data_IF_021419695432
#
_entry.id   IF_021419695432
#
_cell.length_a   1.000
_cell.length_b   1.000
_cell.length_c   1.000
_cell.angle_alpha   90.00
_cell.angle_beta   90.00
_cell.angle_gamma   90.00
#
_symmetry.space_group_name_H-M   'P 1'
#
loop_
_entity.id
_entity.type
_entity.pdbx_description
1 polymer ?
#
# COMPACT_ATOMS: atom_id res chain seq x y z
N UNK A 1 -51.47 15.79 71.15
CA UNK A 1 -51.12 14.20 71.31
C UNK A 1 -51.74 13.96 70.05
N UNK A 2 -50.70 13.38 69.02
CA UNK A 2 -50.86 12.38 67.63
C UNK A 2 -51.99 11.42 68.20
N UNK A 3 -53.31 11.26 67.62
CA UNK A 3 -53.88 10.14 67.70
C UNK A 3 -53.10 8.72 67.18
N UNK A 4 -53.41 7.80 67.10
CA UNK A 4 -52.40 6.38 66.47
C UNK A 4 -52.88 6.25 65.73
N UNK A 5 -54.37 6.55 65.20
CA UNK A 5 -54.87 6.65 64.05
C UNK A 5 -54.40 7.38 62.38
N UNK A 6 -53.66 8.90 63.31
CA UNK A 6 -53.39 9.91 62.23
C UNK A 6 -52.03 9.52 61.90
N UNK A 7 -50.97 9.17 62.92
CA UNK A 7 -49.54 8.61 62.60
C UNK A 7 -49.47 7.48 61.72
N UNK A 8 -50.51 6.28 61.76
CA UNK A 8 -50.66 5.27 60.70
C UNK A 8 -51.08 5.91 59.72
N UNK A 9 -51.52 7.20 59.42
CA UNK A 9 -52.13 7.41 57.89
C UNK A 9 -50.85 8.09 57.42
N UNK A 10 -50.32 9.10 57.98
CA UNK A 10 -49.04 9.56 57.93
C UNK A 10 -47.86 8.33 57.48
N UNK A 11 -47.60 7.78 58.29
CA UNK A 11 -46.71 6.61 57.50
C UNK A 11 -46.80 5.69 57.25
N UNK A 12 -48.03 5.47 56.34
CA UNK A 12 -48.10 4.61 55.10
C UNK A 12 -47.92 5.76 53.99
N UNK A 13 -48.59 7.06 54.13
CA UNK A 13 -48.17 7.73 52.63
C UNK A 13 -46.33 8.13 52.93
N UNK A 14 -45.70 8.17 53.61
CA UNK A 14 -44.71 8.41 53.92
C UNK A 14 -43.59 6.90 53.12
N UNK A 15 -44.31 5.96 53.23
CA UNK A 15 -43.48 4.61 52.89
C UNK A 15 -43.59 4.95 51.49
N UNK A 16 -45.31 4.59 51.17
CA UNK A 16 -45.10 5.22 49.15
C UNK A 16 -44.83 6.10 48.76
N UNK A 17 -44.20 7.35 49.30
CA UNK A 17 -43.40 8.19 48.72
C UNK A 17 -42.44 7.86 48.43
N UNK A 18 -42.03 7.24 49.46
CA UNK A 18 -39.73 6.78 49.79
C UNK A 18 -39.91 5.71 48.93
N UNK A 19 -41.04 4.61 48.52
CA UNK A 19 -40.44 3.36 47.64
C UNK A 19 -40.71 4.47 46.31
N UNK A 20 -41.46 4.72 46.14
CA UNK A 20 -41.54 5.67 44.68
C UNK A 20 -40.33 6.65 44.37
N UNK A 21 -39.81 7.39 45.31
CA UNK A 21 -38.40 7.85 44.96
C UNK A 21 -36.94 6.92 44.94
N UNK A 22 -37.18 5.88 45.53
CA UNK A 22 -36.11 4.78 45.46
C UNK A 22 -36.49 3.99 44.20
N UNK A 23 -37.78 3.48 43.60
CA UNK A 23 -37.81 3.61 42.40
C UNK A 23 -36.94 4.37 41.40
N UNK A 24 -37.91 5.37 41.59
CA UNK A 24 -37.21 6.55 40.61
C UNK A 24 -35.92 6.70 40.49
N UNK A 25 -34.77 6.83 41.59
CA UNK A 25 -33.80 6.78 41.94
C UNK A 25 -32.87 5.65 41.16
N UNK A 26 -33.16 4.35 41.18
CA UNK A 26 -33.01 3.41 40.71
C UNK A 26 -33.17 3.07 39.16
N UNK A 27 -34.27 4.16 38.35
CA UNK A 27 -34.13 3.92 36.83
C UNK A 27 -33.31 5.11 36.32
N UNK A 28 -33.75 6.24 37.22
CA UNK A 28 -32.67 7.45 36.57
C UNK A 28 -31.45 7.24 35.91
N UNK A 29 -30.34 6.41 36.69
CA UNK A 29 -28.84 5.99 35.60
C UNK A 29 -29.44 5.64 34.31
N UNK A 30 -30.28 4.31 34.43
CA UNK A 30 -30.58 4.16 32.82
C UNK A 30 -30.96 4.94 32.13
N UNK A 31 -32.42 5.56 32.36
CA UNK A 31 -32.56 6.27 31.58
C UNK A 31 -31.05 7.29 31.38
N UNK A 32 -30.51 7.79 32.06
CA UNK A 32 -29.29 8.91 31.47
C UNK A 32 -28.49 7.91 30.81
N UNK A 33 -28.15 6.83 30.79
CA UNK A 33 -26.93 6.22 29.74
C UNK A 33 -27.88 5.34 28.53
N UNK A 34 -29.21 5.47 28.59
CA UNK A 34 -29.68 5.14 27.40
C UNK A 34 -29.67 6.35 26.53
N UNK A 35 -30.66 7.11 27.49
CA UNK A 35 -30.14 8.76 26.43
C UNK A 35 -28.82 9.42 25.97
N UNK A 36 -27.81 9.37 26.86
CA UNK A 36 -26.40 9.57 26.16
C UNK A 36 -26.26 9.03 24.94
N UNK A 37 -26.45 7.66 25.14
CA UNK A 37 -25.65 6.63 24.08
C UNK A 37 -26.65 6.59 22.66
N UNK A 38 -27.70 7.11 22.85
CA UNK A 38 -28.83 6.90 21.78
C UNK A 38 -28.28 8.88 21.30
N UNK A 39 -28.11 9.85 22.21
CA UNK A 39 -27.34 11.43 21.66
C UNK A 39 -26.45 11.26 21.05
N UNK A 40 -25.40 10.42 21.39
CA UNK A 40 -23.86 10.15 20.95
C UNK A 40 -23.62 9.34 19.34
N UNK A 41 -25.08 8.63 19.68
CA UNK A 41 -25.18 7.92 18.18
C UNK A 41 -26.08 8.73 16.86
N UNK A 42 -26.67 9.63 17.50
CA UNK A 42 -27.14 10.26 16.84
C UNK A 42 -26.36 11.98 16.34
N UNK A 43 -25.47 12.26 17.38
CA UNK A 43 -24.81 13.54 17.03
C UNK A 43 -23.09 12.47 17.47
N UNK A 44 -22.82 11.98 16.72
CA UNK A 44 -21.11 11.46 17.21
C UNK A 44 -20.18 12.79 17.44
N UNK A 45 -19.05 12.93 18.38
CA UNK A 45 -18.54 14.23 18.68
C UNK A 45 -17.68 14.17 17.48
N UNK A 46 -17.42 15.51 17.10
CA UNK A 46 -16.53 16.32 16.13
C UNK A 46 -15.36 15.22 15.83
N UNK A 47 -14.48 14.46 14.80
CA UNK A 47 -12.69 14.11 14.81
C UNK A 47 -12.46 15.05 15.46
N UNK A 48 -11.49 14.82 16.23
CA UNK A 48 -10.06 15.31 16.91
C UNK A 48 -9.88 16.11 15.82
N UNK A 49 -9.23 17.63 16.07
CA UNK A 49 -8.54 18.26 14.84
C UNK A 49 -7.48 17.73 14.37
N UNK A 50 -7.35 18.08 13.25
CA UNK A 50 -5.67 17.40 12.16
C UNK A 50 -4.36 17.91 13.18
N UNK A 51 -3.30 17.41 13.54
CA UNK A 51 -2.21 17.01 14.20
C UNK A 51 -1.32 18.22 13.33
N UNK A 52 -1.38 17.77 12.34
CA UNK A 52 -0.33 18.31 11.03
C UNK A 52 1.40 18.55 11.90
N UNK A 53 1.72 17.89 12.29
CA UNK A 53 2.77 17.74 12.84
C UNK A 53 4.08 18.22 12.47
N UNK A 54 3.98 17.74 11.34
CA UNK A 54 5.35 17.53 9.90
C UNK A 54 5.41 19.06 9.48
N UNK A 55 4.28 19.98 9.77
CA UNK A 55 3.64 21.07 8.64
C UNK A 55 3.14 20.61 7.30
N UNK A 56 4.02 21.15 6.80
CA UNK A 56 3.86 21.22 4.68
C UNK A 56 4.44 19.55 4.50
N UNK A 57 3.51 19.05 3.94
CA UNK A 57 4.44 17.49 3.61
C UNK A 57 4.66 17.75 2.13
N UNK A 58 5.90 17.21 1.45
CA UNK A 58 6.31 16.98 0.34
C UNK A 58 5.11 16.28 -0.97
N UNK A 59 5.01 16.94 -2.17
CA UNK A 59 4.11 16.54 -2.88
C UNK A 59 4.50 15.01 -3.35
N UNK A 60 3.84 14.13 -3.84
CA UNK A 60 3.67 12.66 -3.60
C UNK A 60 4.43 12.75 -5.21
N UNK A 61 5.30 12.24 -5.69
CA UNK A 61 6.10 11.79 -6.77
C UNK A 61 5.32 10.92 -7.52
N UNK A 62 4.86 11.34 -8.66
CA UNK A 62 3.86 10.48 -9.37
C UNK A 62 5.21 10.17 -10.76
N UNK A 63 5.32 9.13 -11.20
CA UNK A 63 5.92 9.19 -12.42
C UNK A 63 5.81 9.82 -13.83
N UNK A 64 6.45 10.30 -14.29
CA UNK A 64 6.04 11.68 -15.16
C UNK A 64 5.03 10.86 -16.29
N UNK A 65 4.02 11.12 -16.64
CA UNK A 65 3.29 10.60 -17.67
C UNK A 65 2.44 11.76 -19.40
N UNK A 66 3.22 11.26 -20.35
CA UNK A 66 2.53 12.20 -21.51
C UNK A 66 1.58 11.52 -22.38
N UNK A 67 0.68 11.97 -22.54
CA UNK A 67 -0.40 11.38 -23.19
C UNK A 67 -0.69 12.20 -24.20
N UNK A 68 -0.71 11.89 -25.25
CA UNK A 68 -1.08 12.44 -27.09
C UNK A 68 -2.11 13.26 -26.57
N UNK A 69 -3.08 12.69 -26.50
CA UNK A 69 -4.51 13.24 -26.05
C UNK A 69 -5.00 13.26 -24.48
N UNK A 70 -5.65 14.04 -24.13
CA UNK A 70 -6.16 13.60 -23.14
C UNK A 70 -7.65 13.29 -23.25
N UNK A 71 -7.46 12.45 -21.98
CA UNK A 71 -8.95 10.52 -22.09
C UNK A 71 -10.12 11.57 -21.44
N UNK A 72 -10.97 11.12 -21.71
CA UNK A 72 -12.63 11.12 -21.32
C UNK A 72 -12.91 10.23 -20.18
N UNK A 73 -13.39 11.15 -19.32
CA UNK A 73 -13.88 10.84 -18.42
C UNK A 73 -15.11 10.49 -18.02
N UNK A 74 -16.01 9.36 -17.80
CA UNK A 74 -17.37 9.04 -17.03
C UNK A 74 -17.62 8.51 -15.77
N UNK A 75 -17.95 8.92 -15.03
CA UNK A 75 -18.76 8.42 -13.60
C UNK A 75 -19.96 7.71 -13.40
N UNK A 76 -19.74 6.49 -13.26
CA UNK A 76 -20.25 5.19 -13.26
C UNK A 76 -20.82 4.15 -12.17
N UNK A 77 -20.77 5.13 -11.12
CA UNK A 77 -20.60 3.82 -9.97
C UNK A 77 -21.74 3.65 -9.28
N UNK A 78 -21.83 2.35 -8.51
CA UNK A 78 -23.63 2.32 -8.54
C UNK A 78 -24.10 2.82 -7.92
N UNK A 79 -23.99 3.83 -6.98
CA UNK A 79 -25.03 5.04 -6.27
C UNK A 79 -25.20 5.98 -7.46
N UNK A 80 -24.51 6.21 -8.77
CA UNK A 80 -24.02 7.65 -9.43
C UNK A 80 -23.90 8.36 -9.18
N UNK A 81 -23.20 8.61 -7.95
CA UNK A 81 -22.15 9.91 -7.32
C UNK A 81 -21.15 9.18 -6.52
N UNK A 82 -19.78 9.92 -6.01
CA UNK A 82 -19.30 9.61 -5.45
C UNK A 82 -19.35 9.63 -4.12
N UNK A 83 -18.64 8.68 -3.13
CA UNK A 83 -18.95 8.08 -1.84
C UNK A 83 -18.99 9.33 -0.99
N UNK A 84 -19.54 9.18 0.19
CA UNK A 84 -18.85 10.01 1.37
C UNK A 84 -17.43 9.56 1.79
N UNK A 85 -16.55 10.74 2.16
CA UNK A 85 -15.48 10.02 2.39
C UNK A 85 -14.62 10.70 3.70
N UNK A 86 -14.01 10.31 4.48
CA UNK A 86 -13.02 10.95 6.03
C UNK A 86 -12.42 12.36 5.58
N UNK A 87 -12.71 13.14 6.09
CA UNK A 87 -12.27 14.50 5.83
C UNK A 87 -10.88 15.11 6.34
N UNK A 88 -10.42 13.94 6.99
CA UNK A 88 -8.76 13.54 7.44
C UNK A 88 -8.08 12.60 7.18
N UNK A 89 -7.06 12.01 7.66
CA UNK A 89 -6.14 10.73 8.09
C UNK A 89 -4.58 11.09 7.79
N UNK A 90 -4.47 9.68 8.34
CA UNK A 90 -2.79 9.48 8.76
C UNK A 90 -1.82 9.74 8.01
N UNK A 91 -1.27 10.34 7.59
CA UNK A 91 0.36 10.58 7.15
C UNK A 91 1.62 9.59 7.90
N UNK A 92 2.59 8.97 7.74
CA UNK A 92 3.59 8.58 8.22
C UNK A 92 4.94 8.47 7.41
N UNK A 93 5.69 8.48 8.26
CA UNK A 93 7.32 9.18 8.14
C UNK A 93 8.10 7.85 7.60
N UNK A 94 8.57 8.25 6.48
CA UNK A 94 9.36 7.15 6.09
C UNK A 94 10.87 7.46 6.32
N UNK A 95 11.21 6.06 7.02
CA UNK A 95 12.93 5.73 7.79
C UNK A 95 13.60 5.95 6.65
N UNK A 96 15.00 6.52 6.66
CA UNK A 96 15.82 6.26 6.16
C UNK A 96 17.60 5.58 7.00
N UNK A 97 18.35 4.84 6.36
CA UNK A 97 19.38 4.59 6.88
C UNK A 97 20.47 5.47 7.36
N UNK A 98 20.97 5.71 8.44
CA UNK A 98 21.36 6.85 9.30
C UNK A 98 22.72 6.06 9.14
N UNK A 99 23.30 4.94 9.07
CA UNK A 99 24.76 4.40 9.35
C UNK A 99 25.59 3.80 8.10
N UNK A 100 26.56 4.79 6.86
CA UNK A 100 26.33 4.31 5.63
C UNK A 100 27.35 2.97 5.70
N UNK A 101 28.08 2.79 6.12
CA UNK A 101 28.80 2.27 6.57
C UNK A 101 28.81 0.57 6.99
N UNK A 102 27.82 0.98 7.81
CA UNK A 102 27.14 -0.70 8.22
C UNK A 102 26.06 -1.07 7.53
N UNK A 103 25.58 -0.22 6.96
CA UNK A 103 24.49 -0.82 5.77
C UNK A 103 25.42 -1.18 4.50
N UNK A 104 26.36 -0.77 3.97
CA UNK A 104 27.30 -1.08 3.06
C UNK A 104 28.09 -2.41 2.88
N UNK A 105 28.14 -2.50 4.66
CA UNK A 105 28.46 -4.38 4.78
C UNK A 105 27.60 -5.27 4.79
N UNK A 106 26.31 -4.71 5.23
CA UNK A 106 25.04 -5.46 5.06
C UNK A 106 24.50 -5.95 3.63
N UNK A 107 24.64 -5.05 2.52
CA UNK A 107 24.09 -5.21 1.37
C UNK A 107 25.29 -6.03 0.31
N UNK A 108 26.65 -5.86 1.06
CA UNK A 108 27.90 -6.50 0.44
C UNK A 108 27.53 -7.89 0.80
N UNK A 109 26.94 -8.47 2.27
CA UNK A 109 27.02 -9.99 2.21
C UNK A 109 25.54 -10.37 1.87
N UNK A 110 24.69 -9.97 1.74
CA UNK A 110 23.39 -10.36 0.76
C UNK A 110 23.26 -10.29 -0.34
N UNK A 111 24.35 -9.75 -1.10
CA UNK A 111 25.41 -9.56 -2.54
C UNK A 111 25.84 -11.26 -2.95
N UNK A 112 26.50 -11.28 -2.00
CA UNK A 112 27.81 -12.31 -1.68
C UNK A 112 26.42 -13.71 -1.35
N UNK A 113 25.76 -13.56 -0.67
CA UNK A 113 25.34 -14.40 -0.95
C UNK A 113 24.12 -14.96 -2.00
N UNK A 114 23.49 -13.95 -2.94
CA UNK A 114 23.35 -13.80 -4.32
C UNK A 114 24.40 -14.91 -5.13
N UNK A 115 25.74 -14.83 -4.83
CA UNK A 115 27.03 -15.41 -5.96
C UNK A 115 27.77 -14.21 -6.52
N UNK A 116 27.51 -12.67 -6.28
CA UNK A 116 28.13 -11.65 -6.50
C UNK A 116 29.72 -11.16 -5.23
N UNK A 117 30.64 -12.30 -5.52
CA UNK A 117 32.01 -11.95 -5.06
C UNK A 117 32.57 -11.07 -5.23
N UNK A 118 32.41 -9.84 -6.41
CA UNK A 118 33.17 -9.08 -6.98
C UNK A 118 33.26 -7.94 -5.66
N UNK A 119 33.93 -6.66 -5.77
CA UNK A 119 33.43 -5.45 -5.51
C UNK A 119 32.60 -4.81 -6.72
N UNK A 120 31.67 -3.67 -5.70
CA UNK A 120 30.85 -3.29 -6.41
C UNK A 120 31.79 -2.49 -6.53
N UNK A 121 31.08 -1.60 -8.40
CA UNK A 121 31.91 0.00 -8.27
C UNK A 121 30.24 0.97 -8.07
N UNK A 122 30.44 2.49 -7.81
CA UNK A 122 29.82 3.28 -7.32
C UNK A 122 28.90 3.73 -8.48
N UNK A 123 27.74 3.91 -8.47
CA UNK A 123 26.96 5.05 -9.97
C UNK A 123 27.16 6.17 -9.04
N UNK A 124 26.84 6.31 -8.04
CA UNK A 124 27.16 7.51 -7.24
C UNK A 124 27.59 7.58 -5.63
N UNK A 125 27.10 8.13 -4.79
CA UNK A 125 27.79 8.17 -3.43
C UNK A 125 27.18 6.81 -2.57
N UNK A 126 25.73 6.95 -2.83
CA UNK A 126 24.62 5.95 -2.23
C UNK A 126 24.32 4.80 -2.98
N UNK A 127 24.98 4.59 -4.51
CA UNK A 127 24.10 3.73 -5.10
C UNK A 127 25.13 3.01 -5.90
N UNK A 128 25.72 1.74 -5.02
CA UNK A 128 26.20 0.24 -5.50
C UNK A 128 26.02 -0.58 -6.53
N UNK A 129 26.87 -1.10 -7.81
CA UNK A 129 26.41 -1.81 -8.60
C UNK A 129 27.38 -2.81 -8.82
N UNK A 130 26.90 -3.63 -8.40
CA UNK A 130 27.72 -5.56 -8.45
C UNK A 130 27.44 -6.02 -9.55
N UNK A 131 28.75 -6.69 -10.79
CA UNK A 131 28.20 -7.20 -11.97
C UNK A 131 28.80 -8.29 -11.62
N UNK A 132 28.78 -9.69 -12.50
CA UNK A 132 28.86 -10.75 -12.17
C UNK A 132 29.68 -11.69 -13.69
N UNK A 133 30.28 -11.25 -14.45
CA UNK A 133 31.52 -11.75 -15.55
C UNK A 133 31.83 -13.11 -15.28
N UNK A 134 31.63 -14.29 -16.51
CA UNK A 134 30.95 -13.98 -17.76
C UNK A 134 29.13 -14.14 -17.67
N UNK A 135 28.77 -14.42 -16.06
CA UNK A 135 27.26 -14.15 -16.24
C UNK A 135 27.01 -12.46 -16.60
N UNK A 136 26.11 -12.30 -17.14
CA UNK A 136 25.28 -11.15 -17.51
C UNK A 136 24.37 -10.46 -16.60
N UNK A 137 24.56 -10.54 -15.06
CA UNK A 137 23.79 -10.63 -14.26
C UNK A 137 24.12 -9.18 -13.43
N UNK A 138 23.51 -8.55 -12.80
CA UNK A 138 23.87 -7.05 -11.98
C UNK A 138 22.64 -6.66 -10.96
N UNK A 139 23.15 -6.51 -9.99
CA UNK A 139 22.66 -5.82 -8.72
C UNK A 139 22.98 -4.88 -8.42
N UNK A 140 21.64 -3.66 -8.46
CA UNK A 140 22.04 -2.24 -7.72
C UNK A 140 21.44 -2.18 -6.48
N UNK A 141 21.93 -1.75 -6.23
CA UNK A 141 21.37 -1.66 -4.22
C UNK A 141 21.39 0.06 -4.02
N UNK A 142 20.77 0.83 -3.20
CA UNK A 142 20.53 1.89 -2.26
C UNK A 142 21.02 1.85 -0.89
N UNK A 143 21.60 2.41 -0.20
CA UNK A 143 22.22 1.69 0.86
C UNK A 143 21.16 2.73 1.66
N UNK A 144 21.24 3.81 1.43
CA UNK A 144 20.41 4.68 2.59
C UNK A 144 18.90 4.22 1.98
N UNK A 145 17.92 3.89 1.15
CA UNK A 145 16.90 3.74 1.28
C UNK A 145 16.56 2.18 1.54
N UNK A 146 17.31 1.52 1.21
CA UNK A 146 17.45 -0.18 1.05
C UNK A 146 16.93 -0.86 0.07
N UNK A 147 16.61 -0.23 -0.99
CA UNK A 147 15.95 -0.56 -2.13
C UNK A 147 16.63 -1.05 -2.88
N UNK A 148 16.59 -2.21 -3.98
CA UNK A 148 18.07 -3.19 -4.66
C UNK A 148 16.78 -3.68 -5.83
N UNK A 149 17.56 -3.50 -7.14
CA UNK A 149 16.97 -4.28 -8.33
C UNK A 149 17.90 -5.47 -8.32
N UNK A 150 17.59 -6.64 -9.06
CA UNK A 150 18.27 -7.90 -9.47
C UNK A 150 17.89 -8.10 -10.97
N UNK A 151 18.79 -8.37 -12.07
CA UNK A 151 18.72 -8.22 -13.37
C UNK A 151 20.01 -9.52 -14.10
N UNK A 152 19.18 -9.99 -14.29
CA UNK A 152 19.86 -11.65 -15.20
C UNK A 152 19.36 -11.54 -17.11
N UNK A 153 20.17 -11.09 -17.72
CA UNK A 153 19.97 -11.25 -18.82
C UNK A 153 19.65 -12.21 -19.61
N UNK A 154 18.67 -12.95 -19.46
CA UNK A 154 18.07 -14.44 -20.07
C UNK A 154 18.26 -14.79 -21.22
N UNK A 155 18.39 -13.33 -22.32
CA UNK A 155 18.19 -13.90 -23.29
C UNK A 155 19.37 -14.55 -24.43
N UNK A 156 20.38 -14.16 -23.08
CA UNK A 156 21.96 -15.04 -24.11
C UNK A 156 21.81 -16.43 -23.19
N UNK A 157 20.62 -17.39 -22.46
CA UNK A 157 20.77 -18.32 -22.05
C UNK A 157 19.31 -18.86 -22.77
N UNK A 158 19.53 -19.81 -23.91
CA UNK A 158 18.47 -20.58 -24.46
C UNK A 158 17.62 -21.62 -23.31
N UNK A 159 18.15 -22.20 -22.37
CA UNK A 159 17.52 -22.46 -21.57
C UNK A 159 16.71 -22.36 -20.54
N UNK A 160 16.72 -20.41 -20.24
CA UNK A 160 15.79 -20.01 -20.00
C UNK A 160 14.46 -19.83 -20.87
N UNK A 161 14.38 -19.85 -22.09
CA UNK A 161 13.34 -19.88 -22.92
C UNK A 161 12.26 -20.78 -23.09
N UNK A 162 13.23 -22.40 -23.14
CA UNK A 162 12.61 -23.61 -23.02
C UNK A 162 11.82 -24.49 -22.12
N UNK A 163 11.95 -23.98 -20.52
CA UNK A 163 11.73 -24.62 -19.48
C UNK A 163 10.57 -24.33 -18.91
N UNK A 164 9.35 -24.95 -19.39
CA UNK A 164 8.00 -24.57 -19.09
C UNK A 164 7.36 -25.29 -17.98
N UNK A 165 8.66 -25.81 -17.01
CA UNK A 165 8.06 -26.38 -15.25
C UNK A 165 7.42 -24.89 -14.52
N UNK A 166 6.77 -24.10 -14.66
CA UNK A 166 6.16 -22.82 -14.40
C UNK A 166 5.28 -23.57 -13.12
N UNK A 167 5.40 -23.14 -11.66
CA UNK A 167 5.02 -23.27 -10.46
C UNK A 167 3.64 -22.75 -10.82
N UNK A 168 2.48 -23.65 -9.85
CA UNK A 168 1.34 -22.96 -9.25
C UNK A 168 1.32 -21.59 -8.81
N UNK A 169 0.27 -20.74 -8.79
CA UNK A 169 0.23 -19.61 -7.96
C UNK A 169 1.06 -19.54 -7.02
N UNK A 170 0.52 -20.30 -5.66
CA UNK A 170 0.54 -20.19 -4.51
C UNK A 170 2.03 -20.81 -3.99
N UNK A 171 2.45 -22.06 -5.28
CA UNK A 171 4.13 -22.25 -5.02
C UNK A 171 4.86 -21.24 -4.88
N UNK A 172 4.64 -20.20 -6.60
CA UNK A 172 5.35 -18.79 -6.72
C UNK A 172 5.65 -18.42 -6.08
N UNK A 173 4.40 -18.02 -5.18
CA UNK A 173 4.29 -16.93 -3.79
C UNK A 173 5.39 -17.10 -3.15
N UNK A 174 5.37 -18.56 -2.42
CA UNK A 174 6.39 -18.82 -1.37
C UNK A 174 7.54 -19.15 -2.01
N UNK A 175 7.96 -19.17 -3.18
CA UNK A 175 9.49 -19.21 -3.70
C UNK A 175 9.83 -17.62 -4.05
N UNK A 176 9.06 -16.85 -4.40
CA UNK A 176 9.38 -15.24 -4.68
C UNK A 176 9.70 -14.74 -2.91
N UNK A 177 8.45 -14.95 -2.04
CA UNK A 177 8.75 -14.74 -0.79
C UNK A 177 10.10 -15.05 -0.17
N UNK A 178 10.60 -16.57 -0.40
CA UNK A 178 11.72 -16.97 0.36
C UNK A 178 12.78 -16.44 -0.52
N UNK A 179 12.38 -15.89 -1.68
CA UNK A 179 13.73 -15.26 -2.79
C UNK A 179 14.34 -13.98 -1.86
N UNK A 180 12.98 -13.04 -1.86
CA UNK A 180 12.91 -11.63 -1.36
C UNK A 180 13.76 -11.80 -0.10
N UNK A 181 13.25 -12.85 1.23
CA UNK A 181 13.58 -12.46 2.53
C UNK A 181 15.25 -12.65 2.03
N UNK A 182 15.86 -13.46 1.43
CA UNK A 182 17.26 -13.70 1.38
C UNK A 182 18.11 -12.69 1.28
N UNK A 183 17.10 -11.72 0.48
CA UNK A 183 18.10 -10.41 -0.02
C UNK A 183 17.83 -9.24 0.98
N UNK A 184 16.66 -8.89 1.52
CA UNK A 184 16.04 -7.70 2.40
C UNK A 184 15.00 -8.88 3.19
N UNK A 185 14.93 -7.63 5.13
CA UNK A 185 13.95 -8.15 6.02
C UNK A 185 12.67 -8.06 4.96
N UNK A 186 11.77 -9.28 5.37
CA UNK A 186 10.36 -9.18 4.91
C UNK A 186 9.53 -8.79 6.30
N UNK A 187 9.02 -7.55 6.20
CA UNK A 187 8.08 -7.37 7.57
C UNK A 187 6.81 -7.95 7.08
N UNK A 188 6.15 -7.67 8.55
CA UNK A 188 4.77 -8.58 8.70
C UNK A 188 3.90 -8.19 7.41
N UNK A 189 3.99 -6.96 7.50
CA UNK A 189 2.76 -6.08 6.46
C UNK A 189 3.07 -6.78 4.77
N UNK A 190 4.30 -7.22 4.53
CA UNK A 190 4.40 -8.11 3.13
C UNK A 190 3.93 -9.43 3.18
N UNK A 191 4.37 -10.16 4.63
CA UNK A 191 3.97 -11.29 4.87
C UNK A 191 2.90 -11.38 4.78
N UNK A 192 1.82 -10.80 5.43
CA UNK A 192 0.24 -11.01 5.66
C UNK A 192 -0.35 -10.37 4.53
N UNK A 193 0.10 -9.40 3.78
CA UNK A 193 -0.09 -8.70 2.31
C UNK A 193 -0.50 -9.56 1.55
N UNK A 194 -1.00 -9.26 0.42
CA UNK A 194 -1.47 -9.72 -1.19
C UNK A 194 -0.03 -10.03 -1.97
N UNK A 195 -0.89 -11.23 -2.59
CA UNK A 195 0.32 -11.15 -3.76
C UNK A 195 -0.15 -11.27 -4.95
N UNK A 196 0.38 -10.88 -6.48
CA UNK A 196 -0.21 -11.18 -7.58
C UNK A 196 0.63 -12.07 -8.79
N UNK A 197 -0.03 -12.94 -9.09
CA UNK A 197 0.85 -13.62 -10.19
C UNK A 197 0.54 -13.29 -11.65
N UNK A 198 1.27 -13.00 -12.24
CA UNK A 198 1.31 -12.61 -13.74
C UNK A 198 1.98 -13.91 -14.78
N UNK A 199 1.43 -14.88 -14.87
CA UNK A 199 2.23 -15.67 -16.20
C UNK A 199 2.33 -14.87 -17.59
N UNK A 200 3.75 -15.29 -18.32
CA UNK A 200 4.19 -14.61 -19.15
C UNK A 200 4.72 -15.84 -19.94
N UNK A 201 4.71 -15.31 -21.61
CA UNK A 201 5.19 -15.68 -22.50
C UNK A 201 6.66 -14.98 -22.96
N UNK A 202 7.89 -15.31 -22.44
CA UNK A 202 8.56 -14.76 -23.71
C UNK A 202 9.53 -15.30 -24.28
N UNK A 203 10.15 -14.38 -25.54
CA UNK A 203 10.31 -14.39 -26.58
C UNK A 203 12.21 -14.62 -26.31
N UNK A 204 12.49 -14.88 -27.51
CA UNK A 204 14.72 -14.84 -27.86
C UNK A 204 14.63 -13.16 -28.02
N UNK A 205 13.66 -12.23 -28.32
CA UNK A 205 13.81 -11.09 -28.66
C UNK A 205 13.98 -10.12 -27.52
N UNK A 206 13.81 -10.79 -26.29
CA UNK A 206 13.10 -10.21 -24.97
C UNK A 206 11.73 -9.78 -25.03
N UNK A 207 10.98 -10.02 -25.63
CA UNK A 207 9.72 -9.15 -25.84
C UNK A 207 8.64 -10.26 -24.58
N UNK A 208 7.50 -9.80 -23.96
CA UNK A 208 6.80 -10.31 -22.87
C UNK A 208 5.73 -10.24 -23.23
N UNK A 209 4.40 -10.92 -23.17
CA UNK A 209 3.50 -10.72 -23.14
C UNK A 209 2.76 -11.91 -22.00
N UNK A 210 1.62 -11.29 -21.64
CA UNK A 210 0.53 -12.38 -20.86
C UNK A 210 0.25 -13.13 -21.53
N UNK A 211 0.65 -14.62 -20.29
CA UNK A 211 -0.08 -16.17 -20.35
C UNK A 211 -1.67 -16.37 -19.82
N UNK A 212 -2.67 -17.37 -20.55
CA UNK A 212 -3.77 -17.22 -20.29
C UNK A 212 -3.72 -18.18 -18.86
N UNK A 213 -2.76 -19.05 -18.83
CA UNK A 213 -2.38 -20.01 -17.75
C UNK A 213 -1.21 -20.28 -17.64
N UNK A 214 -0.55 -21.16 -16.18
CA UNK A 214 0.77 -21.21 -15.94
C UNK A 214 1.25 -22.35 -17.06
N UNK A 215 0.62 -23.00 -17.53
CA UNK A 215 0.74 -24.33 -18.61
C UNK A 215 1.25 -24.15 -19.98
N UNK A 216 0.63 -23.00 -20.33
CA UNK A 216 1.44 -21.88 -21.75
C UNK A 216 2.28 -21.27 -21.60
N UNK A 217 2.56 -20.74 -20.22
CA UNK A 217 3.88 -19.93 -19.62
C UNK A 217 5.66 -20.57 -19.61
N UNK A 218 6.27 -19.57 -19.66
CA UNK A 218 8.07 -19.91 -19.58
C UNK A 218 8.29 -19.25 -18.35
N UNK A 219 7.74 -18.14 -18.12
CA UNK A 219 7.93 -17.02 -17.28
C UNK A 219 7.04 -16.93 -16.33
N UNK A 220 7.18 -16.27 -15.18
CA UNK A 220 5.96 -15.94 -14.19
C UNK A 220 7.01 -14.51 -13.49
N UNK A 221 5.79 -13.94 -13.12
CA UNK A 221 6.23 -12.28 -12.45
C UNK A 221 5.50 -12.51 -10.98
N UNK A 222 5.82 -12.24 -9.93
CA UNK A 222 5.09 -12.51 -8.47
C UNK A 222 5.52 -11.19 -8.49
N UNK A 223 3.95 -10.24 -8.11
CA UNK A 223 3.82 -9.09 -7.33
C UNK A 223 3.56 -8.80 -5.79
N UNK A 224 4.13 -8.71 -4.87
CA UNK A 224 4.31 -8.80 -3.63
C UNK A 224 3.61 -7.48 -3.03
N UNK A 225 2.19 -7.10 -2.52
CA UNK A 225 1.84 -5.89 -2.03
C UNK A 225 1.51 -5.85 -0.30
N UNK A 226 1.59 -4.67 0.43
CA UNK A 226 1.40 -4.59 1.66
C UNK A 226 0.01 -4.65 2.35
N UNK A 227 -0.12 -5.02 3.38
CA UNK A 227 -1.41 -5.71 4.26
C UNK A 227 -1.78 -4.24 4.22
N UNK A 228 -3.54 -3.94 4.60
CA UNK A 228 -4.35 -2.59 4.68
C UNK A 228 -3.52 -2.43 6.17
N UNK A 229 -3.38 -0.95 5.95
CA UNK A 229 -3.35 -0.08 7.36
C UNK A 229 -4.24 0.98 7.33
N UNK A 230 -4.73 0.58 8.81
CA UNK A 230 -5.92 2.06 9.11
C UNK A 230 -6.94 1.47 8.46
N UNK A 231 -7.14 0.01 7.72
CA UNK A 231 -8.46 -0.54 6.92
C UNK A 231 -8.14 0.30 5.41
N UNK A 232 -6.85 1.09 5.34
CA UNK A 232 -6.96 1.49 4.02
C UNK A 232 -5.67 0.90 3.23
N UNK A 233 -6.29 0.23 2.09
CA UNK A 233 -5.18 -0.95 1.13
C UNK A 233 -4.27 0.16 0.73
N UNK A 234 -2.58 -0.29 0.37
CA UNK A 234 -1.80 0.41 -0.50
C UNK A 234 -1.80 0.13 -1.82
N UNK A 235 -1.80 1.00 -2.59
CA UNK A 235 -1.86 1.01 -4.07
C UNK A 235 -0.41 1.70 -4.23
N UNK A 236 -0.19 0.99 -5.86
CA UNK A 236 1.34 1.48 -6.45
C UNK A 236 0.85 2.40 -8.06
N UNK A 237 2.14 2.68 -8.35
CA UNK A 237 2.11 3.15 -9.35
C UNK A 237 1.92 2.00 -10.70
N UNK A 238 2.17 1.05 -10.55
CA UNK A 238 1.80 0.03 -11.41
C UNK A 238 0.57 -0.45 -11.36
N UNK A 239 -0.44 0.02 -10.56
CA UNK A 239 -1.75 -0.62 -10.61
C UNK A 239 -1.87 -1.77 -9.87
N UNK A 240 -1.78 -2.85 -10.99
CA UNK A 240 -1.57 -4.52 -10.44
C UNK A 240 -0.31 -4.78 -10.45
N UNK A 241 0.80 -4.21 -10.80
CA UNK A 241 2.01 -4.64 -10.27
C UNK A 241 2.80 -3.90 -9.58
N UNK A 242 3.48 -4.45 -8.34
CA UNK A 242 4.18 -3.29 -7.33
C UNK A 242 6.08 -3.44 -7.96
N UNK A 243 6.52 -2.29 -6.99
CA UNK A 243 7.72 -2.23 -6.62
C UNK A 243 8.63 -3.82 -6.35
N UNK A 244 7.80 -4.08 -5.37
CA UNK A 244 8.55 -5.71 -4.90
C UNK A 244 7.77 -6.56 -5.36
N UNK A 245 8.88 -7.42 -6.37
CA UNK A 245 8.37 -7.94 -7.26
C UNK A 245 9.42 -9.12 -7.63
N UNK A 246 9.26 -10.35 -7.72
CA UNK A 246 10.33 -11.26 -8.31
C UNK A 246 9.85 -12.14 -9.84
N UNK A 247 10.84 -12.19 -10.74
CA UNK A 247 10.25 -13.01 -11.94
C UNK A 247 11.40 -13.90 -11.71
N UNK A 248 10.53 -15.62 -12.62
CA UNK A 248 10.99 -16.47 -12.60
C UNK A 248 10.85 -16.89 -13.69
N UNK A 249 12.17 -18.07 -14.93
CA UNK A 249 11.94 -18.74 -15.70
C UNK A 249 11.13 -20.03 -15.14
N UNK A 250 11.33 -21.36 -16.10
CA UNK A 250 10.80 -22.32 -16.03
C UNK A 250 12.07 -23.50 -15.08
N UNK A 251 13.51 -23.11 -14.83
CA UNK A 251 14.15 -23.45 -14.44
C UNK A 251 13.72 -24.43 -13.36
N UNK A 252 14.49 -25.33 -12.97
CA UNK A 252 13.95 -26.33 -12.12
C UNK A 252 15.47 -25.93 -10.51
N UNK A 253 15.91 -25.02 -11.13
CA UNK A 253 17.31 -24.77 -9.95
C UNK A 253 18.10 -23.86 -10.46
N UNK A 254 18.97 -22.88 -9.85
CA UNK A 254 19.64 -22.10 -10.51
C UNK A 254 21.04 -22.98 -10.42
N UNK A 255 22.46 -22.38 -11.95
CA UNK A 255 23.53 -23.05 -11.24
C UNK A 255 24.48 -21.94 -11.99
N UNK A 256 25.92 -22.42 -12.36
CA UNK A 256 26.70 -21.49 -12.36
C UNK A 256 26.29 -20.36 -13.84
N UNK A 257 25.93 -20.97 -14.39
CA UNK A 257 25.49 -19.64 -15.67
C UNK A 257 23.85 -19.87 -15.61
N UNK A 258 22.92 -20.40 -15.24
CA UNK A 258 21.64 -19.97 -15.27
C UNK A 258 20.96 -19.90 -14.20
N UNK A 259 20.46 -19.07 -13.99
CA UNK A 259 19.33 -18.11 -13.23
C UNK A 259 17.98 -18.67 -13.07
N UNK A 260 17.26 -19.20 -11.76
CA UNK A 260 15.93 -19.40 -11.76
C UNK A 260 15.52 -18.09 -11.73
N UNK A 261 15.79 -17.31 -10.75
CA UNK A 261 15.02 -15.94 -11.26
C UNK A 261 16.32 -15.20 -11.90
N UNK A 262 15.28 -14.08 -13.19
CA UNK A 262 15.98 -13.34 -13.67
C UNK A 262 15.38 -12.01 -13.40
N UNK A 263 14.80 -11.54 -12.80
CA UNK A 263 14.50 -10.00 -12.08
C UNK A 263 14.15 -10.22 -11.04
N UNK A 264 14.47 -9.03 -10.12
CA UNK A 264 13.75 -9.05 -8.94
C UNK A 264 13.69 -7.79 -8.24
N UNK A 265 12.86 -7.03 -7.81
CA UNK A 265 13.06 -5.52 -7.20
C UNK A 265 12.37 -5.24 -6.01
N UNK A 266 13.21 -4.53 -5.49
CA UNK A 266 12.66 -4.45 -3.84
C UNK A 266 12.54 -3.43 -3.21
N UNK A 267 11.52 -2.18 -3.32
CA UNK A 267 11.20 -0.73 -2.73
C UNK A 267 10.49 -0.66 -2.28
N UNK A 268 10.51 -0.62 -0.66
CA UNK A 268 9.93 -0.50 0.15
C UNK A 268 10.04 0.80 1.39
N UNK A 269 8.68 1.31 1.54
CA UNK A 269 8.77 2.61 2.29
C UNK A 269 8.70 1.85 4.20
N UNK A 270 9.91 1.97 4.53
CA UNK A 270 10.13 1.48 6.34
C UNK A 270 9.16 2.51 6.53
N UNK A 271 8.50 2.07 7.79
CA UNK A 271 7.70 2.89 8.70
C UNK A 271 8.56 3.14 9.55
N UNK A 272 8.32 4.60 10.46
CA UNK A 272 9.12 4.93 11.91
C UNK A 272 7.84 4.90 12.89
N UNK A 273 6.85 4.74 12.50
CA UNK A 273 6.13 4.43 13.68
C UNK A 273 5.55 5.46 14.21
N UNK A 274 5.49 6.53 13.91
CA UNK A 274 5.00 8.17 14.36
C UNK A 274 3.95 8.34 12.79
N UNK A 275 2.56 8.94 13.57
CA UNK A 275 1.74 9.53 12.40
C UNK A 275 1.25 10.74 12.67
N UNK A 276 0.84 11.17 11.44
CA UNK A 276 0.00 12.52 12.05
C UNK A 276 -0.73 12.64 11.05
N UNK A 277 -2.27 13.19 11.77
CA UNK A 277 -3.42 13.38 10.90
C UNK A 277 -3.15 14.99 10.13
N UNK A 278 -4.12 14.94 9.03
CA UNK A 278 -3.93 15.92 7.86
C UNK A 278 -4.69 15.64 7.35
N UNK A 279 -5.45 17.43 7.18
CA UNK A 279 -6.93 17.27 6.59
C UNK A 279 -6.64 17.34 4.93
N UNK A 280 -7.89 16.50 4.50
CA UNK A 280 -8.15 16.22 3.25
C UNK A 280 -8.90 17.15 2.62
N UNK A 281 -8.59 17.01 1.16
CA UNK A 281 -9.45 17.73 0.06
C UNK A 281 -10.66 16.96 -0.53
N UNK A 282 -12.03 17.19 -0.91
CA UNK A 282 -13.10 16.78 -0.78
C UNK A 282 -13.18 15.76 -2.30
N UNK A 283 -13.74 14.79 -2.49
CA UNK A 283 -13.63 13.53 -3.28
C UNK A 283 -14.44 14.14 -4.80
N UNK A 284 -14.61 15.48 -4.39
CA UNK A 284 -15.31 16.05 -5.85
C UNK A 284 -14.44 16.92 -6.24
N UNK A 285 -13.13 17.68 -5.85
CA UNK A 285 -12.06 18.00 -6.14
C UNK A 285 -11.23 17.18 -6.53
N UNK A 286 -10.83 16.23 -5.83
CA UNK A 286 -10.07 15.22 -6.46
C UNK A 286 -10.45 14.66 -7.95
N UNK A 287 -11.79 14.51 -7.95
CA UNK A 287 -12.32 13.89 -9.16
C UNK A 287 -12.07 15.24 -10.84
N UNK A 288 -12.45 16.38 -10.18
CA UNK A 288 -12.17 17.80 -10.85
C UNK A 288 -10.20 17.64 -11.67
N UNK A 289 -9.41 17.25 -10.23
CA UNK A 289 -7.90 17.24 -10.55
C UNK A 289 -7.57 16.53 -11.56
N UNK A 290 -8.22 14.75 -11.11
CA UNK A 290 -8.15 13.76 -12.41
C UNK A 290 -8.45 14.11 -13.92
N UNK A 291 -9.85 14.44 -13.86
CA UNK A 291 -10.67 14.87 -15.03
C UNK A 291 -9.52 16.17 -15.70
N UNK A 292 -8.75 17.12 -15.24
CA UNK A 292 -8.24 17.85 -15.58
C UNK A 292 -6.59 17.50 -16.17
N UNK A 293 -6.53 16.27 -15.73
CA UNK A 293 -4.57 15.72 -15.63
C UNK A 293 -4.10 16.04 -14.22
N UNK A 294 -4.11 16.37 -13.66
CA UNK A 294 -3.42 16.60 -12.10
C UNK A 294 -3.40 15.30 -11.43
N UNK A 295 -3.85 14.53 -12.13
CA UNK A 295 -3.49 13.21 -11.43
C UNK A 295 -3.23 12.17 -12.12
N UNK A 296 -2.58 11.34 -11.39
CA UNK A 296 -1.90 9.88 -12.11
C UNK A 296 -2.87 8.91 -12.96
N UNK A 297 -2.37 8.58 -14.07
CA UNK A 297 -3.16 6.88 -14.61
C UNK A 297 -2.16 5.89 -14.74
N UNK A 298 -2.67 5.08 -14.04
CA UNK A 298 -1.54 3.71 -14.22
C UNK A 298 -1.54 3.33 -15.84
N UNK A 299 -2.01 3.72 -16.64
CA UNK A 299 -2.38 3.10 -18.07
C UNK A 299 -3.11 4.40 -19.21
N UNK A 300 -3.06 4.69 -20.38
CA UNK A 300 -3.54 5.42 -21.08
C UNK A 300 -4.99 4.69 -21.46
N UNK A 301 -5.93 5.49 -21.60
CA UNK A 301 -7.17 4.46 -22.21
C UNK A 301 -7.69 5.93 -22.50
N UNK A 302 -8.72 5.90 -24.07
CA UNK A 302 -9.18 7.27 -24.10
C UNK A 302 -10.35 7.59 -24.02
N UNK A 303 -11.43 6.93 -23.78
CA UNK A 303 -12.36 6.77 -23.06
C UNK A 303 -12.07 6.04 -21.34
N UNK A 304 -12.07 6.60 -20.76
CA UNK A 304 -12.04 5.75 -19.30
C UNK A 304 -13.86 5.82 -18.13
N UNK A 305 -14.35 4.95 -17.59
CA UNK A 305 -15.14 4.59 -17.31
C UNK A 305 -14.61 3.97 -15.76
N UNK A 306 -14.93 5.32 -15.01
CA UNK A 306 -14.77 5.16 -13.08
C UNK A 306 -16.27 4.25 -12.65
N UNK A 307 -15.61 3.14 -11.67
CA UNK A 307 -16.68 2.23 -11.11
C UNK A 307 -17.36 2.44 -9.75
N UNK A 308 -15.66 2.93 -9.74
CA UNK A 308 -15.24 2.97 -7.63
C UNK A 308 -14.34 4.26 -7.73
N UNK A 309 -14.75 5.12 -6.48
CA UNK A 309 -13.83 5.92 -5.79
C UNK A 309 -13.28 5.23 -4.36
N UNK A 310 -11.89 5.36 -3.41
CA UNK A 310 -11.86 4.83 -2.02
C UNK A 310 -10.59 5.21 -1.55
N UNK A 311 -10.29 5.68 -0.61
CA UNK A 311 -9.03 6.01 -0.38
C UNK A 311 -7.54 5.09 -0.16
N UNK A 312 -6.56 5.15 0.17
CA UNK A 312 -5.71 4.05 0.19
C UNK A 312 -4.33 5.06 0.33
N UNK A 313 -3.16 4.24 1.27
CA UNK A 313 -1.97 4.55 0.66
C UNK A 313 -0.98 4.17 -0.38
N UNK A 314 -0.36 5.74 -0.71
CA UNK A 314 0.80 4.96 -2.39
C UNK A 314 1.74 4.25 -1.95
N UNK A 315 2.17 3.40 -2.42
CA UNK A 315 3.78 2.78 -2.62
C UNK A 315 4.30 3.55 -3.98
N UNK A 316 5.41 4.30 -3.69
CA UNK A 316 5.98 4.81 -4.68
C UNK A 316 7.20 3.97 -5.55
N UNK A 317 7.44 3.41 -6.52
CA UNK A 317 8.69 3.71 -7.60
C UNK A 317 10.02 3.63 -6.86
N UNK A 318 9.57 5.22 -6.35
CA UNK A 318 10.74 6.13 -5.99
C UNK A 318 10.52 5.98 -4.06
N UNK A 319 11.83 6.09 -3.76
CA UNK A 319 11.84 6.59 -2.17
C UNK A 319 10.95 8.02 -2.30
N UNK A 320 10.36 7.85 -1.29
CA UNK A 320 9.81 9.47 -0.92
C UNK A 320 9.99 9.23 0.27
N UNK A 321 9.71 11.02 1.37
CA UNK A 321 10.34 10.92 2.78
C UNK A 321 8.86 10.09 3.54
N UNK A 322 7.48 10.09 2.82
CA UNK A 322 6.12 10.20 3.70
C UNK A 322 5.40 9.13 2.90
N UNK A 323 4.71 8.06 3.64
CA UNK A 323 3.56 7.64 2.64
C UNK A 323 2.64 8.30 3.23
N UNK A 324 1.83 8.62 1.83
CA UNK A 324 0.65 9.74 2.14
C UNK A 324 -0.70 8.85 1.12
N UNK A 325 -1.90 9.19 1.59
CA UNK A 325 -3.19 8.65 1.26
C UNK A 325 -3.46 9.48 -0.01
N UNK A 326 -4.13 8.71 -0.95
CA UNK A 326 -4.77 8.98 -2.26
C UNK A 326 -5.88 8.70 -2.03
N UNK A 327 -7.13 9.52 -2.93
CA UNK A 327 -7.83 8.85 -3.55
C UNK A 327 -7.60 8.47 -4.42
N UNK A 328 -7.89 6.53 -4.98
CA UNK A 328 -7.85 5.90 -5.99
C UNK A 328 -9.62 6.11 -6.91
N UNK A 329 -9.75 6.41 -8.14
CA UNK A 329 -10.85 6.06 -9.32
C UNK A 329 -10.07 5.16 -10.11
N UNK A 330 -11.01 3.76 -9.41
CA UNK A 330 -10.82 2.66 -10.34
C UNK A 330 -12.43 2.38 -11.34
N UNK A 331 -11.85 1.54 -12.53
CA UNK A 331 -12.80 1.85 -13.90
C UNK A 331 -12.34 0.53 -14.31
N UNK A 332 -12.75 0.73 -15.56
CA UNK A 332 -13.17 -0.59 -16.75
C UNK A 332 -12.14 -0.95 -17.17
N UNK A 333 -11.35 -2.31 -17.78
CA UNK A 333 -9.86 -2.31 -18.01
C UNK A 333 -8.99 -2.24 -16.70
N UNK A 334 -9.04 -2.61 -15.85
CA UNK A 334 -8.17 -2.53 -14.98
C UNK A 334 -7.13 -1.13 -14.69
N UNK A 335 -7.92 -0.07 -15.58
CA UNK A 335 -7.38 1.66 -15.20
C UNK A 335 -7.66 2.05 -13.42
N UNK A 336 -6.44 2.66 -13.20
CA UNK A 336 -6.72 3.42 -12.30
C UNK A 336 -6.24 4.94 -12.01
N UNK A 337 -6.92 5.47 -11.48
CA UNK A 337 -5.94 6.82 -11.15
C UNK A 337 -6.23 7.26 -9.54
N UNK A 338 -4.98 8.00 -9.69
CA UNK A 338 -4.25 8.29 -8.68
C UNK A 338 -4.58 10.21 -8.06
N UNK A 339 -5.18 10.67 -7.18
CA UNK A 339 -4.88 11.65 -6.21
C UNK A 339 -4.57 11.92 -5.06
N UNK A 340 -3.29 13.01 -5.16
CA UNK A 340 -3.10 13.29 -3.58
C UNK A 340 -4.19 13.56 -2.74
N UNK A 341 -4.50 13.14 -1.47
CA UNK A 341 -5.34 13.34 -0.49
C UNK A 341 -6.00 14.62 0.26
N UNK A 342 -4.49 14.75 0.49
CA UNK A 342 -3.89 15.63 1.77
C UNK A 342 -4.82 17.19 0.89
N UNK A 343 -4.87 18.24 1.65
CA UNK A 343 -5.48 19.39 1.20
C UNK A 343 -3.90 20.39 0.39
N UNK A 344 -4.13 20.84 -0.44
CA UNK A 344 -3.04 21.84 -1.15
C UNK A 344 -2.28 22.64 -0.56
N UNK A 345 -2.93 23.64 0.61
CA UNK A 345 -2.06 24.12 1.67
C UNK A 345 -1.30 23.68 2.36
N UNK A 346 -1.27 22.44 3.12
CA UNK A 346 -0.17 21.86 3.50
C UNK A 346 0.69 20.90 2.27
N UNK A 347 0.68 20.92 0.95
CA UNK A 347 1.48 20.25 0.69
C UNK A 347 2.89 21.88 0.45
N UNK A 348 4.25 21.14 0.18
CA UNK A 348 4.94 21.92 -0.43
C UNK A 348 5.09 22.35 -1.31
N UNK A 349 5.78 23.15 -1.98
CA UNK A 349 5.30 23.80 -3.27
C UNK A 349 7.19 23.53 -4.49
#
# INVERSE_FOLDING_TARGET
MATLTEVSYYTRKVIMVTVIAVVLMMITPVLVKIGTTLYRRLNPEPPPPPTVKYGKLPKINFPTQSFETNPTFKLETIQGSLPKMPTQGKVYVVGFNQSRLLELQRVRDRAKGLGFGGEPFTSDELTYTWTNAPVPESLVANIVTGAWKYDFDWRTEPASLVSTDIPASNRAIDLAKAFLGRMAPLPQDLISGSAKVIYMIASASGETRQAQSFSDANFLRVDVFRANMDELPFVTTGGETSPIYVVMNGLKTSNKSERKVVAAGYQYSTLLGESATYPFKSIDQAWSELTQGKGYLTKYLPEITIRKAYLAYFESDEPQSFVQPVFVFAGDGNIIGYVPAVSEELIAK
#
